data_IF_207790292468
#
_entry.id   IF_207790292468
#
_cell.length_a   1.000
_cell.length_b   1.000
_cell.length_c   1.000
_cell.angle_alpha   90.00
_cell.angle_beta   90.00
_cell.angle_gamma   90.00
#
_symmetry.space_group_name_H-M   'P 1'
#
loop_
_entity.id
_entity.type
_entity.pdbx_description
1 polymer ?
#
# COMPACT_ATOMS: atom_id res chain seq x y z
N UNK A 1 14.95 -0.95 -0.71
CA UNK A 1 14.67 0.04 -0.19
C UNK A 1 15.23 1.55 -0.91
N UNK A 2 14.08 2.81 -0.48
CA UNK A 2 14.48 3.85 -1.76
C UNK A 2 15.97 4.18 -1.28
N UNK A 3 16.82 4.03 -2.51
CA UNK A 3 18.19 4.71 -2.14
C UNK A 3 18.59 6.03 -2.82
N UNK A 4 17.73 7.09 -3.24
CA UNK A 4 17.85 8.21 -3.24
C UNK A 4 17.12 9.55 -2.86
N UNK A 5 16.50 9.03 -1.72
CA UNK A 5 15.56 9.96 -0.68
C UNK A 5 16.41 11.58 -0.39
N UNK A 6 15.56 12.34 -0.32
CA UNK A 6 16.49 13.87 0.23
C UNK A 6 16.69 13.38 1.95
N UNK A 7 17.80 13.60 2.04
CA UNK A 7 18.64 13.99 3.25
C UNK A 7 17.17 14.41 4.99
N UNK A 8 17.08 13.73 6.11
CA UNK A 8 16.36 13.61 6.83
C UNK A 8 15.08 13.44 6.27
N UNK A 9 14.55 12.45 5.68
CA UNK A 9 13.85 11.95 4.90
C UNK A 9 13.48 10.54 6.61
N UNK A 10 12.23 10.00 6.52
CA UNK A 10 11.59 9.44 7.60
C UNK A 10 10.65 8.11 6.86
N UNK A 11 11.03 7.24 6.89
CA UNK A 11 10.66 6.20 6.60
C UNK A 11 9.89 5.17 7.78
N UNK A 12 8.44 5.27 7.46
CA UNK A 12 7.80 4.69 8.49
C UNK A 12 7.03 3.22 8.11
N UNK A 13 7.15 2.33 8.83
CA UNK A 13 6.68 0.49 8.45
C UNK A 13 5.80 0.70 9.49
N UNK A 14 4.68 0.43 9.60
CA UNK A 14 3.83 -0.49 10.58
C UNK A 14 4.53 -1.85 10.84
N UNK A 15 3.87 -1.98 12.30
CA UNK A 15 4.30 -3.43 12.61
C UNK A 15 3.52 -3.61 13.46
N UNK A 16 1.74 -3.26 12.80
CA UNK A 16 0.64 -3.97 13.10
C UNK A 16 0.38 -3.34 14.50
N UNK A 17 1.39 -2.77 16.10
CA UNK A 17 0.59 -2.16 17.01
C UNK A 17 1.51 -0.60 17.09
N UNK A 18 2.91 -0.86 16.28
CA UNK A 18 3.16 0.55 16.24
C UNK A 18 4.11 1.18 14.75
N UNK A 19 4.64 2.03 14.73
CA UNK A 19 5.34 2.10 13.51
C UNK A 19 7.05 1.86 13.73
N UNK A 20 7.73 1.18 13.15
CA UNK A 20 9.29 1.52 13.13
C UNK A 20 9.67 2.26 12.00
N UNK A 21 10.52 3.66 12.60
CA UNK A 21 10.53 4.53 12.28
C UNK A 21 12.07 4.33 11.26
N UNK A 22 12.33 4.69 10.25
CA UNK A 22 14.24 5.26 9.69
C UNK A 22 14.54 6.34 8.90
N UNK A 23 15.39 7.29 9.70
CA UNK A 23 15.88 7.55 9.08
C UNK A 23 17.27 7.86 7.77
N UNK A 24 17.00 8.47 6.73
CA UNK A 24 17.93 8.79 5.92
C UNK A 24 18.69 9.71 6.04
N UNK A 25 19.81 9.46 6.36
CA UNK A 25 20.90 11.20 6.41
C UNK A 25 22.15 10.32 5.82
N UNK A 26 22.88 11.14 5.72
CA UNK A 26 24.23 11.01 4.87
C UNK A 26 24.76 9.97 3.56
N UNK A 27 23.96 9.49 2.88
CA UNK A 27 23.67 8.68 1.95
C UNK A 27 22.86 7.59 2.77
N UNK A 28 23.12 6.96 3.98
CA UNK A 28 22.29 6.04 4.33
C UNK A 28 21.40 5.73 5.06
N UNK A 29 20.54 4.42 5.52
CA UNK A 29 19.75 4.64 6.63
C UNK A 29 20.20 4.20 7.80
N UNK A 30 19.38 4.72 8.84
CA UNK A 30 20.18 4.54 10.06
C UNK A 30 19.59 2.82 10.72
N UNK A 31 18.58 2.60 10.21
CA UNK A 31 17.92 0.84 10.32
C UNK A 31 18.11 0.21 9.01
N UNK A 32 19.39 -0.20 8.50
CA UNK A 32 19.70 -0.79 7.20
C UNK A 32 18.64 -1.90 6.92
N UNK A 33 18.57 -2.38 8.30
CA UNK A 33 17.80 -3.97 7.88
C UNK A 33 16.18 -3.64 7.81
N UNK A 34 15.54 -2.53 8.00
CA UNK A 34 14.13 -1.92 7.43
C UNK A 34 13.93 -2.66 6.06
N UNK A 35 12.87 -3.42 6.08
CA UNK A 35 12.30 -3.99 4.63
C UNK A 35 10.94 -3.12 4.01
N UNK A 36 11.36 -3.05 2.98
CA UNK A 36 9.78 -2.58 2.12
C UNK A 36 9.89 -4.17 0.86
N UNK A 37 9.23 -4.71 1.63
CA UNK A 37 9.23 -6.32 0.34
C UNK A 37 8.00 -5.69 -0.94
N UNK A 38 7.66 -6.50 -1.77
CA UNK A 38 6.76 -6.42 -2.49
C UNK A 38 5.42 -7.30 -1.51
N UNK A 39 4.17 -6.13 -1.19
CA UNK A 39 2.97 -6.69 -0.42
C UNK A 39 2.87 -5.84 0.54
N UNK A 40 4.16 -5.21 1.15
CA UNK A 40 4.53 -4.50 2.06
C UNK A 40 4.03 -2.94 1.68
N UNK A 41 3.75 -2.06 3.26
CA UNK A 41 3.81 -0.91 2.66
C UNK A 41 4.10 0.02 3.86
N UNK A 42 4.36 1.50 3.62
CA UNK A 42 4.56 2.33 4.29
C UNK A 42 4.41 3.21 3.55
N UNK A 43 4.74 4.81 4.72
CA UNK A 43 4.62 5.86 4.29
C UNK A 43 6.58 6.62 4.78
N UNK A 44 6.77 7.47 3.42
CA UNK A 44 7.95 8.07 3.39
C UNK A 44 7.57 9.74 4.02
N UNK A 45 8.08 10.64 5.00
CA UNK A 45 8.17 11.87 4.99
C UNK A 45 9.03 12.19 4.57
N UNK A 46 9.02 13.49 3.66
CA UNK A 46 9.71 14.01 3.30
C UNK A 46 9.45 15.41 3.51
N UNK A 47 10.59 16.55 3.26
CA UNK A 47 10.01 18.33 3.36
C UNK A 47 10.16 18.54 1.47
N UNK A 48 11.18 17.59 0.74
CA UNK A 48 11.40 17.88 -0.87
C UNK A 48 10.67 17.05 -1.58
N UNK A 49 9.96 17.15 -2.46
CA UNK A 49 9.66 16.50 -3.84
C UNK A 49 10.86 15.88 -4.43
N UNK A 50 10.93 14.47 -4.71
CA UNK A 50 11.76 13.50 -5.15
C UNK A 50 10.88 12.13 -6.11
N UNK A 51 12.02 11.63 -6.90
CA UNK A 51 11.19 10.73 -7.68
C UNK A 51 12.21 9.61 -7.26
N UNK A 52 11.63 8.35 -7.14
CA UNK A 52 12.00 7.06 -6.67
C UNK A 52 11.59 6.29 -7.95
N UNK A 53 13.06 5.70 -8.17
CA UNK A 53 12.45 4.61 -9.35
C UNK A 53 13.03 3.04 -8.44
N UNK A 54 11.92 2.07 -8.94
CA UNK A 54 12.35 0.90 -8.30
C UNK A 54 12.63 -0.21 -9.90
N UNK A 55 13.94 -0.58 -9.43
CA UNK A 55 13.89 -1.34 -10.31
C UNK A 55 14.15 -3.05 -9.75
N UNK A 56 14.15 -3.91 -10.67
CA UNK A 56 13.92 -5.58 -9.98
C UNK A 56 13.32 -5.60 -10.69
N UNK A 57 12.99 -7.85 -10.69
CA UNK A 57 11.96 -8.53 -11.43
C UNK A 57 10.50 -8.48 -10.65
N UNK A 58 9.47 -8.76 -11.48
CA UNK A 58 8.37 -8.81 -10.80
C UNK A 58 8.49 -10.13 -10.50
N UNK A 59 7.67 -10.35 -9.75
CA UNK A 59 7.27 -11.40 -8.71
C UNK A 59 6.44 -12.37 -9.69
N UNK A 60 6.55 -12.96 -9.95
CA UNK A 60 5.18 -14.24 -11.19
C UNK A 60 4.39 -15.54 -9.71
N UNK A 61 3.62 -16.01 -10.66
CA UNK A 61 2.94 -16.51 -10.22
C UNK A 61 1.78 -16.63 -9.85
N UNK A 62 1.29 -17.27 -8.44
CA UNK A 62 0.35 -17.20 -7.06
C UNK A 62 0.91 -15.81 -5.92
N UNK A 63 0.86 -15.47 -6.04
CA UNK A 63 0.86 -14.03 -5.27
C UNK A 63 -0.03 -13.59 -4.03
N UNK A 64 0.63 -13.68 -2.75
CA UNK A 64 -0.50 -13.63 -1.65
C UNK A 64 0.01 -12.23 -0.57
N UNK A 65 -0.54 -11.11 0.07
CA UNK A 65 -0.10 -10.49 0.76
C UNK A 65 -0.96 -10.51 2.18
N UNK A 66 -0.65 -11.00 3.29
CA UNK A 66 -1.69 -11.22 4.33
C UNK A 66 -2.71 -10.03 4.80
N UNK A 67 -3.35 -9.90 5.42
CA UNK A 67 -4.08 -8.73 5.76
C UNK A 67 -4.21 -9.41 7.35
N UNK A 68 -4.22 -9.39 7.95
CA UNK A 68 -4.44 -9.75 9.28
C UNK A 68 -6.14 -8.93 10.05
N UNK A 69 -6.72 -9.32 11.20
CA UNK A 69 -7.94 -8.24 11.75
C UNK A 69 -7.19 -7.10 12.06
N UNK A 70 -7.91 -6.09 11.91
CA UNK A 70 -7.86 -4.94 12.16
C UNK A 70 -7.05 -3.84 11.39
N UNK A 71 -5.96 -3.05 11.74
CA UNK A 71 -5.61 -1.83 10.89
C UNK A 71 -4.39 -2.52 10.45
N UNK A 72 -4.01 -3.04 8.92
CA UNK A 72 -2.87 -3.24 8.21
C UNK A 72 -2.13 -2.02 7.16
N UNK A 73 -0.85 -1.80 6.82
CA UNK A 73 -0.22 -1.04 5.82
C UNK A 73 0.10 -1.87 4.69
N UNK A 74 -0.25 -2.01 3.36
CA UNK A 74 -0.13 -3.01 2.55
C UNK A 74 -0.06 -1.95 0.75
N UNK A 75 0.31 -3.00 -0.04
CA UNK A 75 0.51 -2.87 -1.70
C UNK A 75 0.17 -3.82 -2.23
N UNK A 76 0.09 -3.39 -3.17
CA UNK A 76 -0.06 -4.46 -4.69
C UNK A 76 1.72 -5.38 -4.81
N UNK A 77 1.67 -6.56 -4.93
CA UNK A 77 2.84 -6.82 -4.93
C UNK A 77 3.20 -6.81 -6.74
N UNK A 78 2.48 -6.66 -7.58
CA UNK A 78 2.92 -6.37 -9.23
C UNK A 78 2.93 -4.66 -9.51
N UNK A 79 3.87 -4.11 -9.70
CA UNK A 79 3.72 -2.73 -10.08
C UNK A 79 2.87 -2.52 -11.19
N UNK A 80 1.79 -2.34 -11.24
CA UNK A 80 0.62 -1.94 -11.84
C UNK A 80 -0.72 -0.79 -11.71
N UNK A 81 -0.62 -0.16 -12.08
CA UNK A 81 -2.07 0.82 -11.98
C UNK A 81 -3.51 0.45 -11.82
N UNK A 82 -4.21 0.99 -10.89
CA UNK A 82 -5.69 0.12 -11.35
C UNK A 82 -6.97 0.57 -10.06
N UNK A 83 -7.62 -0.27 -10.26
CA UNK A 83 -8.50 -0.01 -9.41
C UNK A 83 -8.54 -1.36 -8.27
N UNK A 84 -8.11 -1.47 -7.15
CA UNK A 84 -7.34 -1.99 -5.73
C UNK A 84 -8.35 -3.43 -5.75
N UNK A 85 -9.33 -3.37 -6.69
CA UNK A 85 -10.00 -4.91 -6.49
C UNK A 85 -10.49 -5.71 -7.73
N UNK A 86 -10.98 -5.08 -8.89
CA UNK A 86 -11.05 -5.94 -10.21
C UNK A 86 -9.31 -5.38 -11.11
N UNK A 87 -8.72 -4.50 -10.73
CA UNK A 87 -7.02 -4.41 -11.38
C UNK A 87 -6.09 -5.17 -10.84
N UNK A 88 -5.79 -4.56 -9.41
CA UNK A 88 -5.40 -5.00 -8.48
C UNK A 88 -5.35 -6.46 -8.16
N UNK A 89 -6.47 -6.78 -7.57
CA UNK A 89 -6.87 -8.24 -7.01
C UNK A 89 -7.52 -7.91 -5.72
N UNK A 90 -7.72 -7.30 -5.06
CA UNK A 90 -8.09 -7.10 -3.61
C UNK A 90 -9.86 -7.51 -3.72
N UNK A 91 -10.44 -8.78 -3.71
CA UNK A 91 -11.52 -9.18 -3.56
C UNK A 91 -12.17 -9.63 -2.75
N UNK A 92 -11.47 -10.02 -1.97
CA UNK A 92 -12.03 -10.48 -0.77
C UNK A 92 -12.21 -9.95 1.07
N UNK A 93 -12.49 -8.71 0.88
CA UNK A 93 -12.67 -7.74 2.07
C UNK A 93 -14.37 -7.85 2.38
N UNK A 94 -14.58 -7.67 3.72
CA UNK A 94 -15.88 -7.92 4.17
C UNK A 94 -16.68 -6.56 4.08
N UNK A 95 -17.60 -6.41 4.26
CA UNK A 95 -18.59 -6.03 3.99
C UNK A 95 -18.48 -4.88 6.11
N UNK A 96 -17.91 -3.46 4.98
CA UNK A 96 -17.79 -2.60 6.41
C UNK A 96 -16.17 -2.61 6.50
N UNK A 97 -15.80 -3.28 6.00
CA UNK A 97 -14.16 -3.12 5.92
C UNK A 97 -13.17 -1.38 5.22
N UNK A 98 -12.55 -1.03 5.42
CA UNK A 98 -12.14 0.02 4.91
C UNK A 98 -10.97 0.30 4.45
N UNK A 99 -10.72 0.77 3.79
CA UNK A 99 -9.55 1.07 2.64
C UNK A 99 -9.19 2.36 3.02
N UNK A 100 -8.40 2.95 3.36
CA UNK A 100 -7.44 4.28 3.71
C UNK A 100 -6.65 4.76 2.72
N UNK A 101 -6.98 5.74 1.73
CA UNK A 101 -5.80 5.86 -0.10
C UNK A 101 -5.65 7.26 0.97
N UNK A 102 -4.04 7.66 0.86
CA UNK A 102 -3.88 9.09 1.32
C UNK A 102 -3.96 10.19 -0.06
N UNK A 103 -4.85 11.05 0.06
CA UNK A 103 -5.02 11.81 -0.42
C UNK A 103 -3.84 13.09 -0.70
N UNK A 104 -3.10 13.14 -1.47
CA UNK A 104 -2.19 14.20 -1.77
C UNK A 104 -2.45 15.29 -1.64
N UNK A 105 -3.53 15.82 -2.61
CA UNK A 105 -4.14 17.18 -2.54
C UNK A 105 -4.82 17.38 -1.00
N UNK A 106 -4.92 17.28 -0.20
CA UNK A 106 -5.62 17.14 0.55
C UNK A 106 -5.07 17.24 1.91
N UNK A 107 -3.60 16.37 1.67
CA UNK A 107 -2.79 15.74 2.97
C UNK A 107 -4.16 15.12 4.09
N UNK A 108 -4.57 14.16 3.62
CA UNK A 108 -5.46 13.95 4.79
C UNK A 108 -5.90 12.04 3.69
N UNK A 109 -6.25 11.03 3.99
CA UNK A 109 -7.30 10.16 4.30
C UNK A 109 -8.18 10.28 3.18
N UNK A 110 -8.80 9.84 2.01
CA UNK A 110 -9.66 9.05 1.42
C UNK A 110 -10.29 7.79 2.01
N UNK A 111 -11.38 7.65 2.71
CA UNK A 111 -12.04 6.07 3.08
C UNK A 111 -13.04 5.62 1.89
N UNK A 112 -12.17 4.53 2.02
CA UNK A 112 -13.40 3.67 1.05
C UNK A 112 -13.98 2.69 1.84
N UNK A 113 -15.41 2.53 1.59
CA UNK A 113 -15.89 1.35 2.52
C UNK A 113 -16.73 0.59 1.72
N UNK A 114 -16.39 -1.09 2.12
CA UNK A 114 -17.21 -2.14 1.40
C UNK A 114 -18.88 -2.00 1.87
N UNK A 115 -19.49 -1.68 1.20
CA UNK A 115 -21.08 -2.08 0.96
C UNK A 115 -21.73 -2.99 1.05
N UNK A 116 -22.65 -3.21 1.75
CA UNK A 116 -23.55 -4.66 1.31
C UNK A 116 -23.41 -5.22 -0.26
N UNK A 117 -23.04 -6.49 -0.30
CA UNK A 117 -22.82 -6.67 -1.90
C UNK A 117 -21.54 -7.01 -2.81
N UNK A 118 -20.83 -5.96 -2.11
CA UNK A 118 -19.87 -6.53 -2.32
C UNK A 118 -18.95 -4.96 -3.33
N UNK A 119 -19.98 -4.24 -3.30
CA UNK A 119 -19.73 -2.77 -4.07
C UNK A 119 -18.77 -1.93 -2.91
N UNK A 120 -18.46 -0.41 -3.37
CA UNK A 120 -18.00 0.45 -3.03
C UNK A 120 -18.37 1.62 -2.36
N UNK A 121 -18.43 2.43 -1.22
CA UNK A 121 -18.95 3.61 -1.05
C UNK A 121 -17.77 4.22 -0.73
N UNK A 122 -17.27 5.56 -1.49
CA UNK A 122 -15.88 6.49 -1.18
C UNK A 122 -16.25 7.91 -1.10
N UNK A 123 -15.40 8.56 -1.06
CA UNK A 123 -15.57 10.03 -1.10
C UNK A 123 -16.61 10.79 -2.43
N UNK A 124 -17.38 12.03 -2.16
CA UNK A 124 -17.88 12.57 -3.08
C UNK A 124 -19.11 11.46 -3.38
N UNK A 125 -19.61 10.16 -2.68
CA UNK A 125 -20.67 9.45 -3.28
C UNK A 125 -20.07 8.58 -4.23
N UNK A 126 -18.96 8.82 -4.54
CA UNK A 126 -18.26 7.54 -5.24
C UNK A 126 -18.81 5.93 -5.44
N UNK A 127 -18.89 5.45 -6.50
CA UNK A 127 -19.30 3.96 -5.81
C UNK A 127 -18.34 2.99 -6.82
N UNK A 128 -17.33 3.98 -6.89
CA UNK A 128 -16.18 2.95 -7.80
C UNK A 128 -15.10 2.38 -6.30
N UNK A 129 -14.22 1.41 -6.41
CA UNK A 129 -13.05 1.24 -5.46
C UNK A 129 -11.55 2.48 -5.83
N UNK A 130 -11.38 2.84 -5.02
CA UNK A 130 -9.77 3.04 -5.00
C UNK A 130 -9.39 2.87 -5.94
N UNK A 131 -8.75 3.53 -6.82
CA UNK A 131 -7.51 3.34 -7.88
C UNK A 131 -6.31 3.51 -7.10
N UNK A 132 -5.17 2.84 -7.40
CA UNK A 132 -4.04 2.83 -7.01
C UNK A 132 -2.75 3.04 -8.14
N UNK A 133 -1.55 3.88 -7.59
CA UNK A 133 -0.33 4.02 -8.94
C UNK A 133 0.26 3.08 -7.93
N UNK A 134 0.97 2.62 -8.86
CA UNK A 134 2.48 1.89 -8.86
C UNK A 134 3.49 2.22 -7.72
N UNK A 135 3.46 1.40 -6.65
CA UNK A 135 4.20 1.28 -5.54
C UNK A 135 4.06 2.38 -4.38
N UNK A 136 2.22 2.25 -4.62
CA UNK A 136 0.99 3.08 -3.34
C UNK A 136 0.77 2.17 -2.78
N UNK A 137 0.97 2.43 -1.20
CA UNK A 137 0.03 1.66 -0.12
C UNK A 137 -1.03 2.17 0.69
N UNK A 138 -1.25 1.49 1.09
CA UNK A 138 -2.96 2.06 1.75
C UNK A 138 -3.40 1.41 2.91
N UNK A 139 -3.74 1.94 4.31
CA UNK A 139 -4.54 1.11 5.05
C UNK A 139 -5.68 0.53 4.76
N UNK A 140 -5.52 -0.56 5.38
CA UNK A 140 -7.02 -1.39 5.53
C UNK A 140 -7.25 -1.80 6.83
N UNK A 141 -8.92 -1.51 7.00
CA UNK A 141 -9.18 -1.96 8.42
C UNK A 141 -10.13 -3.12 7.80
N UNK A 142 -9.56 -4.33 8.39
CA UNK A 142 -10.42 -5.74 7.92
C UNK A 142 -11.09 -6.13 9.80
N UNK A 143 -12.41 -6.31 9.50
CA UNK A 143 -13.29 -7.28 10.20
C UNK A 143 -13.06 -8.56 10.50
N UNK A 144 -12.04 -9.02 9.75
CA UNK A 144 -11.46 -10.38 9.75
C UNK A 144 -10.13 -10.94 8.96
N UNK A 145 -9.39 -11.22 9.13
CA UNK A 145 -7.98 -11.74 8.44
C UNK A 145 -8.49 -12.28 7.18
N UNK A 146 -7.55 -11.52 6.01
CA UNK A 146 -8.09 -11.72 4.19
C UNK A 146 -6.68 -11.87 4.00
N UNK A 147 -6.77 -11.83 2.66
CA UNK A 147 -5.24 -12.00 2.09
C UNK A 147 -5.58 -11.19 0.54
N UNK A 148 -4.68 -10.40 -0.08
CA UNK A 148 -4.60 -9.91 -1.30
C UNK A 148 -3.87 -10.72 -2.17
N UNK A 149 -4.67 -11.32 -2.87
CA UNK A 149 -4.10 -12.31 -3.89
C UNK A 149 -4.12 -11.72 -5.09
N UNK A 150 -2.62 -12.32 -5.73
CA UNK A 150 -2.74 -12.26 -7.22
C UNK A 150 -2.18 -12.65 -7.67
N UNK A 151 -2.86 -13.71 -9.07
CA UNK A 151 -1.62 -14.62 -10.04
C UNK A 151 -1.29 -13.55 -10.89
N UNK A 152 -0.09 -13.38 -11.32
CA UNK A 152 0.89 -12.65 -12.30
C UNK A 152 1.75 -13.10 -13.14
N UNK A 153 1.83 -13.37 -14.33
CA UNK A 153 2.92 -13.96 -15.47
C UNK A 153 3.28 -12.76 -16.34
N UNK A 154 3.89 -13.00 -16.83
CA UNK A 154 4.91 -11.86 -18.02
C UNK A 154 4.29 -12.89 -19.35
N UNK A 155 3.69 -13.09 -19.89
CA UNK A 155 3.16 -14.03 -21.39
C UNK A 155 3.23 -15.42 -20.97
N UNK A 156 1.79 -16.10 -21.27
CA UNK A 156 2.01 -17.37 -22.05
C UNK A 156 1.48 -16.99 -23.23
#
# INVERSE_FOLDING_TARGET
MFPNVPNFSNFYKFTGTSFDIATFAFGAWDKPNITLNPGEGGFIGTTTLFTNTFVGEVKQGTLSTPIPVGLSIVSSQVPQTGAIDTTLGLTNLSMFDNVFKFNVTSQSYDIYTVTPGGGWSGPGGSTAPPSLNVAESVFISAGAAVSWNRTFSVNQ
#
